data_IF_889796382933
#
_entry.id   IF_889796382933
#
_cell.length_a   1.000
_cell.length_b   1.000
_cell.length_c   1.000
_cell.angle_alpha   90.00
_cell.angle_beta   90.00
_cell.angle_gamma   90.00
#
_symmetry.space_group_name_H-M   'P 1'
#
loop_
_entity.id
_entity.type
_entity.pdbx_description
1 polymer ?
#
# COMPACT_ATOMS: atom_id res chain seq x y z
N UNK A 1 22.10 -26.68 9.67
CA UNK A 1 20.21 -26.62 9.14
C UNK A 1 19.97 -25.71 10.20
N UNK A 2 19.39 -24.38 10.27
CA UNK A 2 18.46 -23.75 11.02
C UNK A 2 17.35 -23.97 10.69
N UNK A 3 15.83 -24.41 11.69
CA UNK A 3 14.40 -24.11 11.14
C UNK A 3 13.72 -22.98 11.67
N UNK A 4 12.35 -22.84 11.15
CA UNK A 4 11.95 -21.18 11.69
C UNK A 4 10.83 -21.32 11.34
N UNK A 5 9.76 -20.77 12.29
CA UNK A 5 8.10 -20.85 12.10
C UNK A 5 8.04 -18.97 11.61
N UNK A 6 6.98 -19.28 10.52
CA UNK A 6 6.58 -18.09 10.69
C UNK A 6 5.75 -17.13 11.15
N UNK A 7 6.01 -15.78 11.80
CA UNK A 7 4.52 -15.38 12.77
C UNK A 7 3.23 -14.94 11.87
N UNK A 8 3.34 -14.52 10.40
CA UNK A 8 2.43 -14.68 10.12
C UNK A 8 1.32 -16.25 9.82
N UNK A 9 0.34 -15.58 9.76
CA UNK A 9 -1.15 -17.31 9.94
C UNK A 9 -0.04 -17.32 8.42
N UNK A 10 -0.39 -19.10 8.24
CA UNK A 10 0.09 -19.60 7.04
C UNK A 10 -1.25 -19.07 5.42
N UNK A 11 -2.24 -18.31 5.95
CA UNK A 11 -3.17 -18.26 5.21
C UNK A 11 -2.79 -16.79 4.32
N UNK A 12 -2.33 -16.27 4.91
CA UNK A 12 -1.43 -15.13 4.81
C UNK A 12 -0.17 -14.62 3.52
N UNK A 13 -0.08 -16.38 3.72
CA UNK A 13 1.57 -16.31 2.95
C UNK A 13 2.75 -15.86 4.12
N UNK A 14 3.65 -15.60 3.28
CA UNK A 14 5.14 -15.16 4.11
C UNK A 14 5.27 -13.51 3.42
N UNK A 15 5.88 -13.17 4.46
CA UNK A 15 6.86 -11.36 4.01
C UNK A 15 7.88 -11.68 3.49
N UNK A 16 8.36 -12.88 3.22
CA UNK A 16 9.24 -13.49 2.42
C UNK A 16 8.90 -14.10 1.39
N UNK A 17 8.90 -13.48 0.10
CA UNK A 17 8.49 -14.25 -1.33
C UNK A 17 9.33 -14.42 -2.65
N UNK A 18 10.85 -14.07 -2.28
CA UNK A 18 12.07 -14.12 -2.94
C UNK A 18 12.11 -15.92 -3.14
N UNK A 19 11.83 -16.30 -4.62
CA UNK A 19 12.69 -17.69 -5.46
C UNK A 19 13.74 -18.01 -5.17
N UNK A 20 14.19 -19.32 -4.70
CA UNK A 20 15.68 -19.80 -4.62
C UNK A 20 16.62 -19.16 -5.78
N UNK A 21 15.94 -18.98 -7.17
CA UNK A 21 16.55 -18.69 -8.51
C UNK A 21 16.68 -16.89 -8.85
N UNK A 22 15.95 -16.64 -7.95
CA UNK A 22 16.08 -15.20 -8.13
C UNK A 22 17.60 -14.25 -7.79
N UNK A 23 18.07 -13.73 -9.53
CA UNK A 23 19.00 -13.20 -9.28
C UNK A 23 19.35 -11.29 -8.75
N UNK A 24 19.81 -10.79 -7.76
CA UNK A 24 20.14 -9.55 -7.82
C UNK A 24 19.78 -9.11 -8.71
N UNK A 25 18.39 -7.88 -8.28
CA UNK A 25 18.73 -6.80 -9.97
C UNK A 25 19.71 -5.90 -9.59
N UNK A 26 20.13 -6.05 -11.25
CA UNK A 26 21.63 -5.29 -11.60
C UNK A 26 21.44 -3.86 -11.30
N UNK A 27 20.40 -3.73 -11.09
CA UNK A 27 20.06 -1.70 -11.05
C UNK A 27 19.91 -1.00 -9.81
N UNK A 28 20.45 -2.01 -8.78
CA UNK A 28 20.38 -1.78 -7.30
C UNK A 28 22.27 -1.49 -6.92
N UNK A 29 21.88 -0.14 -6.54
CA UNK A 29 23.62 0.39 -6.19
C UNK A 29 23.45 0.84 -4.69
N UNK A 30 24.43 0.72 -3.43
CA UNK A 30 24.59 0.77 -2.42
C UNK A 30 25.38 2.64 -2.95
N UNK A 31 24.65 3.37 -2.26
CA UNK A 31 24.42 5.27 -2.28
C UNK A 31 24.66 5.86 -1.22
N UNK A 32 24.77 5.26 0.38
CA UNK A 32 25.10 6.29 1.79
C UNK A 32 26.44 5.76 2.04
N UNK A 33 26.88 4.48 1.84
CA UNK A 33 28.22 4.16 2.49
C UNK A 33 29.48 3.85 1.16
N UNK A 34 29.10 4.23 0.11
CA UNK A 34 30.17 3.74 -0.78
C UNK A 34 28.86 2.07 -1.13
N UNK A 35 30.11 1.21 -1.73
CA UNK A 35 29.57 0.34 -2.33
C UNK A 35 30.03 -1.10 -0.35
N UNK A 36 29.82 -0.26 0.31
CA UNK A 36 29.81 -1.23 1.91
C UNK A 36 28.25 -1.01 2.73
N UNK A 37 28.14 -2.62 2.72
CA UNK A 37 26.18 -2.27 3.57
C UNK A 37 26.49 -2.08 4.74
N UNK A 38 26.13 -0.93 5.59
CA UNK A 38 26.30 -1.05 6.91
C UNK A 38 25.18 -0.55 7.64
N UNK A 39 25.10 -0.98 9.05
CA UNK A 39 23.73 -0.84 9.69
C UNK A 39 24.10 0.30 10.52
N UNK A 40 22.79 1.26 10.38
CA UNK A 40 22.86 2.64 11.33
C UNK A 40 22.20 2.34 11.94
N UNK A 41 22.19 2.50 13.26
CA UNK A 41 21.48 2.04 14.77
C UNK A 41 20.07 3.35 14.46
N UNK A 42 19.34 3.22 15.28
CA UNK A 42 18.31 4.72 14.95
C UNK A 42 17.92 4.05 16.79
N UNK A 43 17.82 5.26 17.67
CA UNK A 43 16.86 5.20 18.52
C UNK A 43 15.88 5.35 18.43
N UNK A 44 14.88 3.92 19.29
CA UNK A 44 13.45 4.50 19.36
C UNK A 44 13.24 5.18 20.62
N UNK A 45 12.27 6.67 20.37
CA UNK A 45 12.34 7.50 21.08
C UNK A 45 11.17 7.21 22.22
N UNK A 46 11.59 7.19 23.23
CA UNK A 46 10.77 7.29 24.58
C UNK A 46 9.52 8.43 24.57
N UNK A 47 7.98 8.29 24.96
CA UNK A 47 7.24 9.70 24.98
C UNK A 47 6.87 10.06 23.45
N UNK A 48 7.06 11.44 23.18
CA UNK A 48 6.32 12.17 22.42
C UNK A 48 7.09 12.20 21.31
N UNK A 49 6.91 12.18 20.05
CA UNK A 49 7.56 12.06 18.71
C UNK A 49 7.08 13.07 17.71
N UNK A 50 7.74 13.78 16.69
CA UNK A 50 7.32 14.29 15.41
C UNK A 50 6.04 13.39 14.80
N UNK A 51 4.80 14.08 14.60
CA UNK A 51 3.66 13.39 13.86
C UNK A 51 3.72 13.04 13.02
N UNK A 52 3.62 11.35 12.95
CA UNK A 52 3.31 11.14 11.60
C UNK A 52 2.10 10.97 10.92
N UNK A 53 1.90 10.94 9.64
CA UNK A 53 0.64 11.09 9.09
C UNK A 53 0.56 9.01 8.25
N UNK A 54 0.20 8.01 8.48
CA UNK A 54 0.01 7.13 8.03
C UNK A 54 -1.29 7.10 6.90
N UNK A 55 -0.76 7.13 5.69
CA UNK A 55 -1.67 6.96 4.55
C UNK A 55 -1.90 5.61 4.00
N UNK A 56 -3.22 5.03 4.09
CA UNK A 56 -3.51 4.17 2.95
C UNK A 56 -4.59 4.04 2.70
N UNK A 57 -5.45 3.39 1.70
CA UNK A 57 -6.29 2.86 1.10
C UNK A 57 -6.75 1.55 0.75
N UNK A 58 -8.22 1.33 0.58
CA UNK A 58 -8.87 0.09 0.60
C UNK A 58 -9.44 0.33 -0.69
N UNK A 59 -9.77 -0.66 -1.70
CA UNK A 59 -10.65 -1.02 -2.52
C UNK A 59 -12.05 -2.44 -2.69
N UNK A 60 -12.34 -2.28 -2.74
CA UNK A 60 -13.69 -3.29 -3.27
C UNK A 60 -14.31 -3.77 -4.83
N UNK A 61 -14.19 -4.33 -4.96
CA UNK A 61 -14.92 -4.38 -6.26
C UNK A 61 -16.37 -5.34 -6.03
N UNK A 62 -17.66 -4.57 -6.54
CA UNK A 62 -19.52 -4.99 -6.05
C UNK A 62 -19.68 -5.99 -6.90
N UNK A 63 -19.41 -5.69 -7.82
CA UNK A 63 -19.32 -6.33 -9.04
C UNK A 63 -19.23 -6.30 -10.30
N UNK A 64 -18.78 -7.67 -11.26
CA UNK A 64 -18.27 -7.95 -12.68
C UNK A 64 -20.00 -7.38 -13.62
N UNK A 65 -19.29 -6.94 -14.12
CA UNK A 65 -20.08 -6.06 -15.11
C UNK A 65 -19.93 -6.83 -16.76
N UNK A 66 -20.71 -6.52 -17.45
CA UNK A 66 -20.80 -7.11 -18.96
C UNK A 66 -22.05 -6.18 -19.67
N UNK A 67 -21.29 -5.87 -20.87
CA UNK A 67 -22.34 -5.30 -21.84
C UNK A 67 -21.77 -5.85 -22.96
N UNK A 68 -23.32 -6.59 -23.70
CA UNK A 68 -23.13 -7.38 -24.97
C UNK A 68 -23.46 -6.62 -26.22
N UNK A 69 -22.76 -6.39 -27.39
CA UNK A 69 -23.65 -6.10 -28.16
C UNK A 69 -24.52 -7.50 -29.30
N UNK A 70 -25.67 -6.20 -29.34
CA UNK A 70 -26.79 -7.48 -30.25
C UNK A 70 -26.19 -7.72 -31.59
N UNK A 71 -25.48 -6.84 -32.20
CA UNK A 71 -25.67 -7.36 -33.65
C UNK A 71 -24.03 -8.21 -33.91
N UNK A 72 -22.89 -7.92 -32.85
CA UNK A 72 -21.77 -8.25 -33.33
C UNK A 72 -21.49 -9.90 -32.00
N UNK A 73 -22.30 -9.66 -31.07
CA UNK A 73 -22.11 -10.58 -30.09
C UNK A 73 -20.63 -10.34 -29.05
N UNK A 74 -20.00 -9.08 -29.42
CA UNK A 74 -19.02 -8.18 -28.84
C UNK A 74 -19.56 -7.94 -27.31
N UNK A 75 -18.28 -8.67 -26.12
CA UNK A 75 -18.45 -8.49 -24.75
C UNK A 75 -17.17 -7.45 -24.60
N UNK A 76 -18.19 -6.46 -23.61
CA UNK A 76 -17.26 -5.27 -23.17
C UNK A 76 -17.53 -5.94 -21.58
N UNK A 77 -16.20 -5.75 -21.11
CA UNK A 77 -15.91 -6.10 -19.47
C UNK A 77 -16.32 -5.02 -18.45
N UNK A 78 -16.98 -4.71 -17.49
CA UNK A 78 -16.95 -3.42 -16.41
C UNK A 78 -16.89 -4.02 -15.23
N UNK A 79 -16.62 -3.11 -13.97
CA UNK A 79 -16.41 -3.41 -12.85
C UNK A 79 -17.38 -2.35 -12.14
N UNK A 80 -18.34 -2.54 -11.27
CA UNK A 80 -18.71 -1.85 -10.09
C UNK A 80 -17.97 -1.79 -8.91
N UNK A 81 -17.49 -0.64 -8.48
CA UNK A 81 -16.53 -1.32 -7.28
C UNK A 81 -16.67 0.27 -6.46
N UNK A 82 -15.86 0.15 -5.51
CA UNK A 82 -15.56 1.25 -4.40
C UNK A 82 -14.36 1.47 -3.90
N UNK A 83 -13.82 2.27 -3.99
CA UNK A 83 -12.19 3.02 -2.89
C UNK A 83 -12.47 4.02 -2.50
N UNK A 84 -11.55 3.45 -0.79
CA UNK A 84 -11.56 4.72 0.15
C UNK A 84 -10.21 4.87 0.71
N UNK A 85 -9.67 5.95 0.67
CA UNK A 85 -8.66 6.75 1.26
C UNK A 85 -8.20 7.48 2.15
N UNK A 86 -7.49 7.90 3.02
CA UNK A 86 -7.69 8.60 4.13
C UNK A 86 -6.32 8.32 5.22
N UNK A 87 -6.08 8.83 6.39
CA UNK A 87 -4.94 8.81 6.88
C UNK A 87 -5.34 9.00 8.48
N UNK A 88 -4.12 8.34 9.14
CA UNK A 88 -3.91 8.80 10.53
C UNK A 88 -2.86 9.14 10.86
N UNK A 89 -2.90 9.96 12.03
CA UNK A 89 -1.91 11.18 12.22
C UNK A 89 -1.50 10.65 13.88
N UNK A 90 -0.77 10.46 14.18
CA UNK A 90 0.19 9.88 15.25
C UNK A 90 1.34 10.40 16.07
N UNK A 91 1.69 10.73 16.75
CA UNK A 91 2.74 11.66 17.83
C UNK A 91 3.24 10.66 19.03
N UNK A 92 2.52 9.74 18.98
CA UNK A 92 3.06 8.85 20.41
C UNK A 92 2.54 9.47 22.08
N UNK A 93 2.01 10.13 21.31
CA UNK A 93 1.33 11.05 23.04
C UNK A 93 -0.19 11.08 22.94
N UNK A 94 -0.89 11.52 21.92
CA UNK A 94 -2.10 12.19 21.78
C UNK A 94 -2.77 10.61 20.98
N UNK A 95 -3.67 10.74 21.45
CA UNK A 95 -4.79 9.91 20.64
C UNK A 95 -4.90 10.16 19.01
N UNK A 96 -4.45 8.98 18.45
CA UNK A 96 -4.67 9.23 17.29
C UNK A 96 -5.56 10.28 16.07
N UNK A 97 -5.48 10.94 15.67
CA UNK A 97 -6.32 11.47 14.90
C UNK A 97 -6.62 11.19 13.34
N UNK A 98 -8.07 10.78 13.39
CA UNK A 98 -8.25 10.10 11.44
C UNK A 98 -8.60 11.42 10.89
N UNK A 99 -8.31 11.55 9.68
CA UNK A 99 -9.20 12.32 8.42
C UNK A 99 -9.85 11.93 8.37
N UNK A 100 -10.67 12.97 7.78
CA UNK A 100 -11.79 12.47 6.78
C UNK A 100 -12.05 11.61 5.77
N UNK A 101 -12.42 10.83 5.54
CA UNK A 101 -12.24 9.45 4.12
C UNK A 101 -12.53 9.89 3.00
N UNK A 102 -11.98 10.44 1.93
CA UNK A 102 -12.08 9.99 0.32
C UNK A 102 -12.70 8.82 0.09
N UNK A 103 -14.41 8.97 -0.02
CA UNK A 103 -14.56 7.64 -0.86
C UNK A 103 -15.27 7.96 -1.78
N UNK A 104 -14.57 6.66 -2.92
CA UNK A 104 -15.41 7.02 -4.45
C UNK A 104 -16.14 5.59 -4.94
N UNK A 105 -17.10 5.74 -4.97
CA UNK A 105 -17.90 4.57 -5.88
C UNK A 105 -18.01 5.18 -7.51
N UNK A 106 -17.94 3.92 -8.25
CA UNK A 106 -17.49 4.17 -9.88
C UNK A 106 -17.91 2.61 -10.58
N UNK A 107 -18.40 3.42 -11.85
CA UNK A 107 -18.48 1.81 -12.18
C UNK A 107 -17.27 2.38 -13.53
N UNK A 108 -16.23 1.03 -14.12
CA UNK A 108 -15.24 1.25 -14.92
C UNK A 108 -15.29 0.44 -15.90
N UNK A 109 -15.58 0.65 -17.48
CA UNK A 109 -15.77 -0.27 -18.74
C UNK A 109 -14.22 -0.69 -19.51
N UNK A 110 -14.14 -1.42 -19.51
CA UNK A 110 -13.14 -1.79 -20.89
C UNK A 110 -13.25 -1.19 -22.28
N UNK A 111 -12.12 -0.93 -23.18
CA UNK A 111 -12.63 -0.98 -25.02
C UNK A 111 -13.34 -0.03 -24.83
N UNK A 112 -13.30 1.21 -24.06
CA UNK A 112 -13.52 2.60 -24.46
C UNK A 112 -14.93 2.75 -24.33
N UNK A 113 -15.83 1.78 -24.14
CA UNK A 113 -16.90 1.73 -23.85
C UNK A 113 -17.56 2.67 -22.40
N UNK A 114 -18.84 2.83 -22.43
CA UNK A 114 -19.33 3.79 -21.35
C UNK A 114 -20.87 3.17 -21.31
N UNK A 115 -21.27 3.17 -19.48
CA UNK A 115 -22.51 2.50 -19.27
C UNK A 115 -22.38 2.70 -17.94
N UNK A 116 -23.73 4.04 -17.97
CA UNK A 116 -23.91 4.26 -16.79
C UNK A 116 -24.97 4.00 -15.98
N UNK A 117 -24.61 3.27 -14.27
CA UNK A 117 -25.76 2.96 -13.77
C UNK A 117 -26.60 4.11 -13.06
N UNK A 118 -28.01 3.69 -13.09
CA UNK A 118 -28.86 4.61 -12.19
C UNK A 118 -29.06 4.43 -10.63
N UNK A 119 -28.83 5.56 -10.31
CA UNK A 119 -29.23 5.79 -8.57
C UNK A 119 -30.29 4.47 -7.71
N UNK A 120 -29.66 4.44 -6.90
CA UNK A 120 -30.70 3.21 -6.37
C UNK A 120 -31.02 3.66 -5.08
N UNK A 121 -32.13 2.93 -4.68
CA UNK A 121 -32.73 2.73 -3.00
C UNK A 121 -31.73 2.91 -1.75
N UNK A 122 -31.37 3.96 -0.91
CA UNK A 122 -30.39 3.58 -0.14
C UNK A 122 -29.07 4.72 -0.21
N UNK A 123 -29.32 5.53 -1.55
CA UNK A 123 -28.42 6.83 -1.96
C UNK A 123 -27.04 6.05 -2.80
N UNK A 124 -27.16 4.58 -3.42
CA UNK A 124 -26.11 4.57 -3.89
C UNK A 124 -26.38 4.58 -5.42
N UNK A 125 -25.16 5.33 -5.89
CA UNK A 125 -24.51 5.92 -7.15
C UNK A 125 -23.41 5.58 -7.28
N UNK A 126 -23.01 5.73 -8.82
CA UNK A 126 -21.63 5.13 -9.13
C UNK A 126 -21.68 6.46 -10.21
N UNK A 127 -20.40 6.63 -10.42
CA UNK A 127 -19.55 7.83 -11.11
C UNK A 127 -18.82 6.58 -12.20
N UNK A 128 -19.61 7.10 -13.91
CA UNK A 128 -18.71 5.83 -14.67
C UNK A 128 -17.36 6.76 -15.26
N UNK A 129 -16.78 5.64 -15.89
CA UNK A 129 -15.46 5.92 -16.04
C UNK A 129 -15.41 4.66 -17.23
N UNK A 130 -14.54 5.23 -18.23
CA UNK A 130 -13.90 4.24 -19.01
C UNK A 130 -12.62 4.17 -18.93
N UNK A 131 -11.54 3.11 -19.60
CA UNK A 131 -10.50 2.76 -19.97
C UNK A 131 -10.73 2.05 -20.83
N UNK A 132 -9.13 2.29 -22.28
CA UNK A 132 -8.67 1.57 -23.78
C UNK A 132 -8.69 0.20 -23.55
N UNK A 133 -8.48 -0.25 -22.25
CA UNK A 133 -8.04 -1.57 -22.16
C UNK A 133 -8.83 -2.94 -21.80
N UNK A 134 -8.55 -3.80 -22.79
CA UNK A 134 -9.66 -4.39 -23.18
C UNK A 134 -9.68 -6.06 -21.95
N UNK A 135 -8.46 -6.23 -21.47
CA UNK A 135 -7.93 -7.67 -21.01
C UNK A 135 -9.15 -7.38 -20.09
N UNK A 136 -9.60 -8.58 -19.49
CA UNK A 136 -10.40 -8.89 -18.41
C UNK A 136 -10.28 -8.36 -17.03
N UNK A 137 -9.10 -8.05 -16.41
CA UNK A 137 -8.94 -7.30 -15.57
C UNK A 137 -9.05 -5.65 -15.48
N UNK A 138 -8.87 -5.47 -16.55
CA UNK A 138 -8.14 -3.89 -16.49
C UNK A 138 -9.03 -3.10 -16.01
N UNK A 139 -10.20 -3.37 -16.15
CA UNK A 139 -11.47 -2.61 -15.19
C UNK A 139 -10.91 -2.43 -13.97
N UNK A 140 -10.49 -3.46 -12.94
CA UNK A 140 -10.47 -3.68 -11.55
C UNK A 140 -9.10 -3.00 -11.16
N UNK A 141 -8.22 -3.38 -12.24
CA UNK A 141 -6.90 -2.94 -12.16
C UNK A 141 -6.88 -1.27 -11.89
N UNK A 142 -7.94 -0.59 -12.80
CA UNK A 142 -7.96 0.65 -12.94
C UNK A 142 -9.15 1.00 -11.53
N UNK A 143 -9.63 0.63 -10.95
CA UNK A 143 -9.81 0.88 -9.56
C UNK A 143 -9.03 0.89 -9.14
N UNK A 144 -7.80 0.02 -8.55
CA UNK A 144 -6.64 -0.01 -7.96
C UNK A 144 -5.87 1.38 -8.31
N UNK A 145 -5.46 1.40 -9.22
CA UNK A 145 -4.72 2.88 -9.86
C UNK A 145 -5.36 3.89 -9.34
N UNK A 146 -6.44 4.09 -9.64
CA UNK A 146 -7.53 5.29 -9.07
C UNK A 146 -7.60 5.84 -7.26
N UNK A 147 -7.77 4.29 -6.60
CA UNK A 147 -7.24 4.40 -5.37
C UNK A 147 -5.78 5.10 -4.74
N UNK A 148 -5.21 4.56 -6.10
CA UNK A 148 -3.20 4.43 -5.35
C UNK A 148 -2.99 6.06 -5.54
N UNK A 149 -3.50 6.66 -6.65
CA UNK A 149 -3.82 8.44 -7.31
C UNK A 149 -4.16 9.05 -5.90
N UNK A 150 -5.48 8.93 -5.18
CA UNK A 150 -5.86 9.32 -4.29
C UNK A 150 -5.01 9.83 -2.95
N UNK A 151 -4.23 8.04 -2.55
CA UNK A 151 -3.24 7.94 -2.14
C UNK A 151 -1.88 8.83 -2.05
N UNK A 152 -1.61 9.16 -3.07
CA UNK A 152 -0.57 10.08 -3.92
C UNK A 152 -1.14 11.26 -3.06
N UNK A 153 -1.83 11.61 -3.33
CA UNK A 153 -2.82 13.15 -3.77
C UNK A 153 -3.08 13.27 -2.30
N UNK A 154 -3.31 12.58 -1.44
CA UNK A 154 -3.55 12.91 0.18
C UNK A 154 -1.83 12.69 0.45
N UNK A 155 -1.45 12.32 0.65
CA UNK A 155 0.25 12.15 0.73
C UNK A 155 0.92 13.26 0.23
N UNK A 156 0.88 13.57 -0.54
CA UNK A 156 0.89 15.41 -1.18
C UNK A 156 0.66 16.64 -0.32
N UNK A 157 -0.51 16.35 0.47
CA UNK A 157 -1.22 17.45 0.88
C UNK A 157 -1.04 17.40 2.37
N UNK A 158 -1.29 16.23 2.93
CA UNK A 158 -0.56 16.27 4.43
C UNK A 158 1.32 16.61 4.13
N UNK A 159 2.16 16.34 3.45
CA UNK A 159 3.87 16.90 3.69
C UNK A 159 3.42 17.97 3.45
N UNK A 160 2.77 18.62 2.17
CA UNK A 160 2.43 20.09 2.61
C UNK A 160 2.00 21.02 3.70
N UNK A 161 1.42 19.97 4.43
CA UNK A 161 1.06 20.75 5.90
C UNK A 161 2.36 20.71 6.88
N UNK A 162 3.60 20.11 6.40
CA UNK A 162 4.92 19.83 6.81
C UNK A 162 4.75 18.78 8.12
N UNK A 163 4.07 18.02 7.78
CA UNK A 163 3.84 16.46 8.37
C UNK A 163 4.73 14.95 7.23
N UNK A 164 5.44 14.38 8.58
CA UNK A 164 6.31 13.33 8.09
C UNK A 164 5.24 12.16 7.41
N UNK A 165 4.84 11.56 6.22
CA UNK A 165 3.94 10.67 5.25
C UNK A 165 4.91 9.45 5.51
N UNK A 166 4.23 8.42 5.54
CA UNK A 166 4.28 7.01 5.01
C UNK A 166 2.93 6.49 4.64
N UNK A 167 3.43 6.44 3.63
CA UNK A 167 2.08 5.63 2.48
C UNK A 167 2.39 3.76 2.70
N UNK A 168 1.59 3.17 2.90
CA UNK A 168 1.37 2.03 2.71
C UNK A 168 1.53 0.94 1.50
N UNK A 169 2.64 0.56 0.66
CA UNK A 169 2.80 0.40 -0.42
C UNK A 169 4.72 1.08 -1.25
N UNK A 170 4.45 0.60 -2.32
CA UNK A 170 5.56 1.13 -2.87
C UNK A 170 5.26 2.40 -3.37
N UNK A 171 6.25 3.23 -3.42
CA UNK A 171 6.25 4.97 -4.36
C UNK A 171 6.29 5.12 -5.32
N UNK A 172 5.23 4.03 -6.09
CA UNK A 172 5.32 4.05 -7.57
C UNK A 172 4.19 5.10 -8.30
N UNK A 173 3.22 5.97 -7.49
CA UNK A 173 2.41 6.82 -7.83
C UNK A 173 2.70 8.59 -6.93
N UNK A 174 3.77 8.37 -6.62
CA UNK A 174 3.93 9.76 -6.01
C UNK A 174 5.06 10.79 -6.88
N UNK A 175 4.95 9.98 -8.23
CA UNK A 175 6.13 10.95 -9.14
C UNK A 175 6.23 12.34 -9.02
N UNK A 176 6.80 12.90 -8.88
CA UNK A 176 7.07 14.54 -8.93
C UNK A 176 6.73 15.61 -7.97
N UNK A 177 6.63 14.46 -7.21
CA UNK A 177 6.65 14.80 -5.34
C UNK A 177 7.80 15.39 -4.63
N UNK A 178 8.62 16.73 -4.60
CA UNK A 178 9.72 17.09 -4.25
C UNK A 178 9.81 16.79 -2.75
N UNK A 179 8.78 16.27 -1.97
CA UNK A 179 8.54 16.17 -0.80
C UNK A 179 8.68 14.81 -0.25
N UNK A 180 9.01 15.09 1.38
CA UNK A 180 9.59 13.64 1.71
C UNK A 180 8.88 12.12 1.64
N UNK A 181 7.79 12.00 1.10
CA UNK A 181 7.01 10.72 1.27
C UNK A 181 7.99 9.13 1.63
N UNK A 182 7.34 8.76 2.40
CA UNK A 182 7.79 7.03 2.46
C UNK A 182 7.05 5.89 2.29
N UNK A 183 7.53 5.59 1.58
CA UNK A 183 6.66 3.87 1.37
C UNK A 183 7.29 3.14 2.07
N UNK A 184 6.48 2.49 2.22
CA UNK A 184 6.37 1.41 3.71
C UNK A 184 6.27 0.16 2.61
N UNK A 185 6.96 -0.57 2.71
CA UNK A 185 6.70 -2.03 1.86
C UNK A 185 7.31 -3.45 3.04
N UNK A 186 6.19 -3.78 3.16
CA UNK A 186 5.74 -5.13 3.70
C UNK A 186 6.62 -6.83 3.56
N UNK A 187 6.10 -6.45 2.03
CA UNK A 187 6.68 -7.99 1.28
C UNK A 187 7.96 -7.72 0.71
N UNK A 188 8.49 -8.54 0.47
CA UNK A 188 9.75 -9.12 -0.19
C UNK A 188 9.86 -10.02 -1.20
N UNK A 189 9.28 -9.53 -2.59
CA UNK A 189 9.08 -10.24 -3.56
C UNK A 189 10.40 -10.71 -4.78
N UNK A 190 11.52 -9.96 -3.97
CA UNK A 190 12.80 -9.82 -4.98
C UNK A 190 13.71 -9.85 -4.46
N UNK A 191 15.03 -10.63 -4.47
CA UNK A 191 16.12 -10.39 -4.15
C UNK A 191 17.02 -9.28 -4.95
N UNK A 192 16.73 -8.20 -3.71
CA UNK A 192 17.38 -6.83 -4.21
C UNK A 192 18.82 -6.15 -4.55
N UNK A 193 19.25 -6.61 -2.74
CA UNK A 193 21.09 -6.71 -2.82
C UNK A 193 21.48 -8.15 -3.18
N UNK A 194 22.73 -7.66 -3.63
CA UNK A 194 23.68 -9.13 -4.09
C UNK A 194 23.97 -9.88 -2.59
N UNK A 195 24.40 -11.15 -2.93
CA UNK A 195 23.96 -12.23 -1.58
C UNK A 195 24.62 -12.06 -0.15
N UNK A 196 25.73 -11.18 -1.02
CA UNK A 196 26.62 -11.08 0.65
C UNK A 196 26.19 -9.78 1.40
N UNK A 197 25.41 -9.31 0.88
CA UNK A 197 24.55 -7.70 1.39
C UNK A 197 23.23 -8.62 2.02
N UNK A 198 22.36 -9.30 1.43
CA UNK A 198 21.10 -10.01 1.11
C UNK A 198 20.89 -10.78 2.59
N UNK A 199 22.42 -11.35 2.98
CA UNK A 199 22.68 -12.14 4.13
C UNK A 199 22.31 -11.61 5.35
N UNK A 200 22.77 -10.47 5.10
CA UNK A 200 23.16 -9.56 6.73
C UNK A 200 22.04 -8.77 6.90
N UNK A 201 20.76 -8.36 5.79
CA UNK A 201 19.56 -7.75 5.91
C UNK A 201 19.15 -8.51 7.22
N UNK A 202 18.89 -9.55 7.55
CA UNK A 202 18.45 -10.41 9.05
C UNK A 202 19.18 -9.91 10.35
N UNK A 203 20.15 -9.21 10.29
CA UNK A 203 21.32 -8.61 10.96
C UNK A 203 20.63 -7.64 11.86
N UNK A 204 19.94 -6.70 11.35
CA UNK A 204 19.13 -5.69 11.78
C UNK A 204 18.36 -5.88 13.17
N UNK A 205 18.78 -4.90 14.22
CA UNK A 205 17.84 -4.76 15.64
C UNK A 205 16.89 -4.20 15.52
N UNK A 206 15.75 -3.99 16.37
CA UNK A 206 14.88 -3.24 16.05
C UNK A 206 15.27 -1.45 15.89
N UNK A 207 14.93 -0.95 14.96
CA UNK A 207 15.29 0.47 14.86
C UNK A 207 16.30 0.50 14.06
N UNK A 208 17.04 -0.43 13.66
CA UNK A 208 18.35 -0.68 12.33
C UNK A 208 18.00 -0.45 11.13
N UNK A 209 18.42 0.09 10.71
CA UNK A 209 18.52 0.34 9.11
C UNK A 209 19.51 -0.30 8.48
N UNK A 210 19.40 -0.71 7.21
CA UNK A 210 20.23 -0.45 5.66
C UNK A 210 20.83 0.65 5.79
N UNK A 211 22.23 0.96 5.48
CA UNK A 211 22.26 1.84 4.14
C UNK A 211 21.31 1.51 2.93
N UNK A 212 20.87 3.41 2.68
CA UNK A 212 20.40 3.31 1.65
C UNK A 212 20.89 3.12 0.03
N UNK A 213 20.53 2.16 -0.55
CA UNK A 213 20.78 1.65 -1.88
C UNK A 213 19.71 2.57 -2.88
N UNK A 214 20.10 2.82 -4.23
CA UNK A 214 19.54 2.90 -5.43
C UNK A 214 18.65 2.18 -6.00
N UNK A 215 16.97 2.13 -6.06
CA UNK A 215 16.02 1.34 -6.99
C UNK A 215 15.65 1.81 -8.23
N UNK A 216 16.59 1.84 -9.23
CA UNK A 216 15.78 2.00 -10.24
C UNK A 216 16.42 4.12 -10.40
N UNK A 217 15.58 5.15 -11.34
CA UNK A 217 16.16 6.06 -11.45
C UNK A 217 14.89 6.95 -9.87
N UNK A 218 14.32 6.61 -9.82
CA UNK A 218 13.05 7.41 -9.24
C UNK A 218 13.37 7.50 -7.61
N UNK A 219 13.96 6.34 -6.89
CA UNK A 219 13.82 5.97 -5.12
C UNK A 219 15.24 5.56 -4.27
N UNK A 220 15.40 6.36 -3.51
CA UNK A 220 16.35 5.02 -2.60
C UNK A 220 16.08 4.72 -1.79
N UNK A 221 16.25 3.31 -0.73
CA UNK A 221 15.07 2.09 -0.32
C UNK A 221 16.65 2.06 0.71
N UNK A 222 15.78 1.29 1.74
CA UNK A 222 16.46 0.75 2.86
C UNK A 222 16.23 -0.21 3.36
N UNK A 223 16.39 -1.20 3.93
CA UNK A 223 15.70 -2.62 5.40
C UNK A 223 15.86 -1.74 6.43
N UNK A 224 14.63 -2.14 7.27
CA UNK A 224 14.57 -1.57 8.36
C UNK A 224 13.99 -3.06 9.48
N UNK A 225 14.13 -3.17 10.41
CA UNK A 225 14.37 -4.27 11.04
C UNK A 225 13.15 -3.50 12.24
N UNK A 226 11.71 -3.36 12.25
CA UNK A 226 10.32 -3.76 13.11
C UNK A 226 10.66 -3.93 14.29
N UNK A 227 10.87 -5.03 14.57
CA UNK A 227 9.91 -5.76 15.87
C UNK A 227 11.25 -6.44 16.21
N UNK A 228 11.25 -6.71 17.22
CA UNK A 228 12.51 -7.80 17.84
C UNK A 228 11.71 -9.54 17.40
N UNK A 229 12.72 -10.08 16.71
CA UNK A 229 12.17 -11.72 16.17
C UNK A 229 13.23 -12.21 17.21
N UNK A 230 12.20 -13.50 17.82
CA UNK A 230 12.50 -14.17 18.64
C UNK A 230 13.31 -15.65 18.05
N UNK A 231 13.72 -16.10 18.89
CA UNK A 231 15.10 -17.24 17.91
C UNK A 231 14.60 -18.48 17.55
N UNK A 232 13.17 -18.92 17.09
CA UNK A 232 12.56 -19.70 16.19
C UNK A 232 12.08 -18.61 15.19
N UNK A 233 11.69 -17.96 15.08
CA UNK A 233 10.60 -17.00 13.82
C UNK A 233 11.91 -16.62 13.16
N UNK A 234 11.13 -16.80 11.99
CA UNK A 234 11.58 -16.88 10.52
C UNK A 234 12.61 -15.51 10.70
N UNK A 235 14.13 -14.91 9.72
CA UNK A 235 14.68 -14.61 9.61
C UNK A 235 14.52 -13.39 9.07
N UNK A 236 13.57 -13.02 8.20
CA UNK A 236 12.97 -11.58 7.61
C UNK A 236 11.64 -11.39 8.67
N UNK A 237 10.88 -12.17 9.54
CA UNK A 237 10.13 -11.61 10.00
C UNK A 237 10.26 -9.90 10.47
N UNK A 238 9.69 -9.02 10.47
CA UNK A 238 9.79 -7.83 11.28
C UNK A 238 11.22 -6.72 10.21
N UNK A 239 11.33 -7.35 9.41
CA UNK A 239 12.31 -6.87 8.38
C UNK A 239 10.98 -6.06 6.93
N UNK A 240 11.44 -4.89 7.13
CA UNK A 240 10.15 -4.17 5.95
C UNK A 240 11.47 -2.93 5.31
N UNK A 241 10.59 -2.90 3.83
CA UNK A 241 11.63 -1.98 3.12
C UNK A 241 11.00 -0.33 3.34
N UNK A 242 11.79 0.65 3.63
CA UNK A 242 11.37 2.06 3.54
C UNK A 242 11.91 2.43 2.20
N UNK A 243 11.05 3.02 1.16
CA UNK A 243 11.29 3.97 -0.06
C UNK A 243 11.29 5.31 0.03
N UNK A 244 12.07 6.59 -0.66
CA UNK A 244 11.88 7.64 -0.61
C UNK A 244 12.36 8.18 -2.12
N UNK A 245 12.30 9.30 -2.13
CA UNK A 245 12.03 9.50 -3.92
C UNK A 245 13.31 10.36 -3.89
N UNK A 246 14.22 10.15 -5.08
CA UNK A 246 15.22 10.34 -5.36
C UNK A 246 15.57 11.71 -5.51
N UNK A 247 14.42 12.60 -5.91
CA UNK A 247 14.54 14.03 -6.25
C UNK A 247 14.90 14.90 -4.83
N UNK A 248 14.84 14.54 -3.61
CA UNK A 248 15.48 15.33 -2.51
C UNK A 248 16.76 15.15 -2.26
N UNK A 249 17.03 14.54 -3.42
CA UNK A 249 18.91 13.86 -3.09
C UNK A 249 18.84 13.07 -1.71
N UNK A 250 20.14 12.61 -1.87
CA UNK A 250 20.53 11.27 -1.01
C UNK A 250 20.49 12.08 0.70
N UNK A 251 21.05 13.23 0.94
CA UNK A 251 21.16 13.77 2.05
C UNK A 251 20.29 13.78 3.12
N UNK A 252 19.16 14.39 2.38
CA UNK A 252 17.71 14.75 2.77
C UNK A 252 16.78 13.39 2.69
N UNK A 253 17.35 11.90 2.10
CA UNK A 253 16.41 10.84 1.90
C UNK A 253 17.43 10.49 3.15
N UNK A 254 18.73 10.65 3.62
CA UNK A 254 19.31 10.20 5.42
C UNK A 254 18.45 10.20 6.09
N UNK A 255 18.31 11.94 6.52
CA UNK A 255 17.93 12.38 7.47
C UNK A 255 16.34 11.85 7.58
N UNK A 256 15.54 11.81 6.45
CA UNK A 256 14.53 11.17 6.43
C UNK A 256 14.21 10.08 6.96
N UNK A 257 14.69 9.10 6.45
CA UNK A 257 14.56 7.94 6.84
C UNK A 257 15.28 7.34 8.25
N UNK A 258 16.04 7.98 9.14
CA UNK A 258 16.71 8.10 10.20
C UNK A 258 15.83 8.44 11.23
N UNK A 259 15.01 9.97 10.88
CA UNK A 259 14.13 10.13 11.54
C UNK A 259 12.94 9.13 11.91
N UNK A 260 12.13 8.29 10.81
CA UNK A 260 11.26 7.47 10.44
C UNK A 260 11.71 5.80 10.96
N UNK A 261 12.98 6.00 11.17
CA UNK A 261 13.72 4.47 11.64
C UNK A 261 13.17 3.72 12.80
N UNK A 262 13.94 5.04 13.89
CA UNK A 262 13.57 4.90 15.56
C UNK A 262 12.10 5.22 15.70
N UNK A 263 10.86 5.64 14.90
CA UNK A 263 9.46 6.08 15.19
C UNK A 263 8.60 4.86 14.77
N UNK A 264 9.26 4.29 13.86
CA UNK A 264 8.18 3.17 13.32
C UNK A 264 8.22 1.90 13.56
N UNK A 265 9.19 1.52 14.40
CA UNK A 265 8.95 0.40 16.09
C UNK A 265 7.98 0.25 16.93
N UNK A 266 7.60 1.33 17.52
CA UNK A 266 6.47 1.74 17.88
C UNK A 266 4.84 1.63 17.48
N UNK A 267 4.84 1.60 16.27
CA UNK A 267 3.82 1.15 15.43
C UNK A 267 3.40 -0.57 15.08
N UNK A 268 4.29 -1.26 15.25
CA UNK A 268 4.60 -2.82 15.27
C UNK A 268 3.55 -3.36 15.50
N UNK A 269 2.43 -3.99 14.74
CA UNK A 269 1.37 -4.80 15.13
C UNK A 269 1.82 -6.26 15.85
N UNK A 270 0.90 -6.91 16.80
CA UNK A 270 1.08 -7.55 17.73
C UNK A 270 0.36 -8.63 17.26
N UNK A 271 0.91 -9.78 17.37
CA UNK A 271 0.37 -11.10 16.95
C UNK A 271 -1.24 -11.55 17.08
N UNK A 272 -1.36 -11.65 18.00
CA UNK A 272 -2.80 -11.55 18.78
C UNK A 272 -4.02 -10.53 18.60
N UNK A 273 -3.60 -9.76 17.19
CA UNK A 273 -4.19 -8.36 16.96
C UNK A 273 -4.38 -8.67 15.92
N UNK A 274 -2.86 -8.80 15.19
CA UNK A 274 -2.79 -8.93 13.61
C UNK A 274 -2.05 -9.99 13.08
N UNK A 275 -2.93 -10.73 12.34
CA UNK A 275 -2.59 -12.08 11.55
C UNK A 275 -1.33 -12.03 10.98
N UNK A 276 -0.58 -10.74 10.14
CA UNK A 276 0.58 -10.25 9.33
C UNK A 276 1.60 -9.23 10.58
N UNK A 277 1.61 -9.32 11.91
CA UNK A 277 2.23 -8.92 12.75
C UNK A 277 3.76 -9.56 12.59
N UNK A 278 4.63 -9.24 12.73
CA UNK A 278 5.13 -7.77 13.17
C UNK A 278 4.89 -6.12 12.28
N UNK A 279 5.09 -6.50 10.82
CA UNK A 279 5.44 -5.94 9.55
C UNK A 279 3.60 -5.22 9.40
N UNK A 280 2.55 -5.32 10.02
CA UNK A 280 1.67 -4.71 9.78
C UNK A 280 1.59 -3.25 10.95
N UNK A 281 1.61 -1.96 10.30
CA UNK A 281 1.62 -1.16 11.27
C UNK A 281 0.01 -1.08 12.17
N UNK A 282 -0.42 -0.73 13.38
CA UNK A 282 -1.57 -0.95 13.92
C UNK A 282 -2.00 0.52 13.71
N UNK A 283 -1.99 1.69 13.38
CA UNK A 283 -2.50 2.70 12.82
C UNK A 283 -3.20 3.00 11.66
N UNK A 284 -1.95 2.15 10.32
CA UNK A 284 -2.44 1.62 9.54
C UNK A 284 -3.77 0.35 9.15
N UNK A 285 -3.98 -0.46 10.09
CA UNK A 285 -4.75 -1.40 10.52
C UNK A 285 -6.04 -1.09 10.76
N UNK A 286 -6.07 -0.23 11.26
CA UNK A 286 -7.08 0.81 12.35
C UNK A 286 -7.99 1.33 11.30
N UNK A 287 -6.78 2.40 10.57
CA UNK A 287 -7.22 3.30 9.23
C UNK A 287 -8.12 2.12 8.04
N UNK A 288 -7.96 0.63 8.02
CA UNK A 288 -8.44 -0.03 6.90
C UNK A 288 -9.14 -0.16 7.53
N UNK A 289 -9.50 -0.66 8.75
CA UNK A 289 -10.79 -1.43 9.34
C UNK A 289 -12.01 -0.35 8.98
N UNK A 290 -11.73 1.04 9.23
CA UNK A 290 -12.87 2.46 9.30
C UNK A 290 -12.88 2.52 7.92
N UNK A 291 -12.01 2.42 6.65
CA UNK A 291 -12.36 2.70 5.49
C UNK A 291 -13.08 1.71 4.91
N UNK A 292 -13.19 0.57 5.40
CA UNK A 292 -13.71 -0.74 4.70
C UNK A 292 -14.84 -0.44 5.55
N UNK A 293 -15.38 0.24 6.55
CA UNK A 293 -16.77 0.50 7.38
C UNK A 293 -17.34 1.80 6.32
N UNK A 294 -16.79 2.57 5.78
CA UNK A 294 -16.89 3.84 4.68
C UNK A 294 -17.39 3.19 3.25
N UNK A 295 -16.88 1.86 3.11
CA UNK A 295 -17.45 1.01 1.42
C UNK A 295 -18.67 1.10 2.06
N UNK A 296 -19.59 0.51 3.30
CA UNK A 296 -20.77 -0.39 3.99
C UNK A 296 -20.61 -1.76 2.93
N UNK A 297 -21.94 -1.97 3.33
CA UNK A 297 -21.79 -3.84 3.38
C UNK A 297 -21.13 -3.79 1.97
N UNK A 298 -20.65 -5.22 1.77
CA UNK A 298 -20.68 -6.12 0.73
C UNK A 298 -21.74 -6.30 -0.20
N UNK A 299 -22.49 -7.01 0.57
CA UNK A 299 -24.04 -7.67 -0.01
C UNK A 299 -24.92 -6.66 -0.46
N UNK A 300 -24.51 -5.61 0.11
CA UNK A 300 -26.22 -4.91 0.15
C UNK A 300 -25.31 -3.58 -1.16
N UNK A 301 -24.14 -3.62 -1.63
CA UNK A 301 -23.50 -2.83 -2.55
C UNK A 301 -23.55 -4.27 -3.90
N UNK A 302 -23.58 -5.41 -3.54
CA UNK A 302 -23.42 -6.16 -4.52
C UNK A 302 -25.22 -6.03 -5.22
N UNK A 303 -25.85 -5.83 -4.16
CA UNK A 303 -27.43 -5.73 -4.54
C UNK A 303 -27.63 -4.92 -5.57
N UNK A 304 -27.58 -3.26 -4.37
CA UNK A 304 -27.52 -2.25 -5.72
C UNK A 304 -26.79 -2.02 -6.75
N UNK A 305 -25.84 -2.60 -7.15
CA UNK A 305 -25.11 -2.74 -8.65
C UNK A 305 -26.83 -3.92 -9.63
N UNK A 306 -27.26 -4.91 -8.91
CA UNK A 306 -28.12 -5.38 -9.67
C UNK A 306 -29.19 -4.88 -9.73
N UNK A 307 -30.16 -4.24 -8.90
CA UNK A 307 -30.69 -3.44 -8.71
C UNK A 307 -30.89 -2.19 -9.74
N UNK A 308 -29.61 -1.68 -10.24
CA UNK A 308 -29.49 -0.55 -11.10
C UNK A 308 -29.29 -1.70 -12.44
N UNK A 309 -28.41 -2.43 -12.62
CA UNK A 309 -28.50 -3.24 -13.74
C UNK A 309 -30.48 -3.42 -14.73
N UNK A 310 -30.82 -3.92 -13.98
CA UNK A 310 -32.26 -4.28 -13.54
C UNK A 310 -32.81 -3.75 -14.12
N UNK A 311 -32.83 -1.69 -13.63
CA UNK A 311 -33.49 -0.84 -14.03
C UNK A 311 -33.09 -0.46 -15.67
N UNK A 312 -32.04 0.24 -16.04
CA UNK A 312 -31.04 -0.20 -17.66
C UNK A 312 -31.88 -0.97 -18.00
N UNK A 313 -32.16 -2.72 -17.82
CA UNK A 313 -32.61 -3.39 -18.87
C UNK A 313 -34.48 -3.13 -18.82
N UNK A 314 -34.93 -2.44 -17.95
CA UNK A 314 -36.43 -2.30 -17.77
C UNK A 314 -36.61 -1.72 -18.88
N UNK A 315 -35.44 -0.32 -18.79
CA UNK A 315 -35.77 0.60 -19.79
C UNK A 315 -35.54 0.47 -21.25
N UNK A 316 -34.62 -0.36 -21.40
CA UNK A 316 -34.32 -0.92 -22.81
C UNK A 316 -35.63 -1.65 -23.53
N UNK A 317 -36.79 -2.22 -22.60
CA UNK A 317 -37.91 -2.85 -23.03
C UNK A 317 -39.23 -2.50 -23.24
N UNK A 318 -39.10 -0.89 -23.18
CA UNK A 318 -40.30 0.07 -22.78
C UNK A 318 -39.64 0.58 -24.53
#
# INVERSE_FOLDING_TARGET
MAMYVEDWLATYGSPYLVAPDDQALPEVELMEDGDSFRVHPSEVPDGPHQALAFVDGVRRGEAALYQVDAASGQVTRGVAGSHACGAVIADGECRPVFTDPEVQRLVIWGSGHIGDLPSVRGGWNWTCRSIADDAPEAPLMALQERMRRSEGRLAAQLCGQGLLVVVDGTLTYTRGVEEPILGYVKTHSKMLLPPQHHRRVPELKPGDRSSLFRLGRERYSCYLRLAVTGAITGPWAGIVRLEVPQSAGLAAAVEVVDRVAGILPRYASVPWRDPRAPQNLQPVGALEERLRHFLGDQRLAQRAVREAVYKVAAEVQQ
#
